data_IF_532211318192
#
_entry.id   IF_532211318192
#
_cell.length_a   1.000
_cell.length_b   1.000
_cell.length_c   1.000
_cell.angle_alpha   90.00
_cell.angle_beta   90.00
_cell.angle_gamma   90.00
#
_symmetry.space_group_name_H-M   'P 1'
#
loop_
_entity.id
_entity.type
_entity.pdbx_description
1 polymer ?
#
# COMPACT_ATOMS: atom_id res chain seq x y z
N UNK A 1 6.60 -2.11 -23.10
CA UNK A 1 5.96 -1.77 -22.37
C UNK A 1 7.68 -1.40 -21.41
N UNK A 2 7.80 -0.25 -20.91
CA UNK A 2 9.37 -0.57 -20.22
C UNK A 2 8.92 -0.94 -18.86
N UNK A 3 10.30 -1.45 -18.29
CA UNK A 3 10.12 -2.66 -17.01
C UNK A 3 11.30 -1.66 -16.05
N UNK A 4 11.30 -1.21 -15.05
CA UNK A 4 11.80 -0.55 -14.12
C UNK A 4 11.86 -1.87 -12.61
N UNK A 5 13.49 -1.56 -12.33
CA UNK A 5 13.50 -2.62 -11.18
C UNK A 5 14.08 -1.47 -9.66
N UNK A 6 13.73 -1.46 -8.88
CA UNK A 6 14.29 -0.93 -7.65
C UNK A 6 14.25 -1.61 -6.34
N UNK A 7 15.68 -1.50 -5.75
CA UNK A 7 15.81 -2.47 -4.09
C UNK A 7 16.53 -1.40 -3.50
N UNK A 8 15.95 -1.16 -2.10
CA UNK A 8 16.63 -0.94 -1.06
C UNK A 8 16.70 -2.06 0.51
N UNK A 9 17.75 -1.66 0.89
CA UNK A 9 17.69 -2.24 2.16
C UNK A 9 16.95 -1.89 3.40
N UNK A 10 16.02 -2.44 4.04
CA UNK A 10 15.18 -2.13 5.34
C UNK A 10 15.99 -2.95 6.54
N UNK A 11 16.73 -1.77 7.39
CA UNK A 11 17.42 -2.78 8.53
C UNK A 11 16.40 -2.91 9.86
N UNK A 12 15.95 -3.94 9.26
CA UNK A 12 14.23 -5.06 9.67
C UNK A 12 13.95 -6.37 9.75
N UNK A 13 13.87 -6.96 11.12
CA UNK A 13 12.92 -8.18 10.80
C UNK A 13 11.57 -8.31 9.88
N UNK A 14 11.76 -9.27 8.70
CA UNK A 14 10.83 -9.87 7.49
C UNK A 14 9.15 -9.43 7.92
N UNK A 15 9.05 -9.93 9.38
CA UNK A 15 7.46 -10.42 9.57
C UNK A 15 7.30 -8.89 10.07
N UNK A 16 7.92 -7.61 10.95
CA UNK A 16 7.58 -6.37 10.96
C UNK A 16 7.08 -5.61 9.68
N UNK A 17 8.15 -5.93 8.55
CA UNK A 17 8.20 -5.33 7.14
C UNK A 17 7.06 -5.98 6.47
N UNK A 18 6.82 -7.09 6.38
CA UNK A 18 5.61 -8.01 5.98
C UNK A 18 4.29 -7.46 6.31
N UNK A 19 4.20 -7.69 7.92
CA UNK A 19 2.76 -7.09 8.78
C UNK A 19 2.45 -5.33 7.97
N UNK A 20 3.26 -4.88 7.48
CA UNK A 20 3.07 -3.54 7.00
C UNK A 20 2.88 -3.47 5.76
N UNK A 21 3.56 -4.14 4.81
CA UNK A 21 3.17 -4.30 3.23
C UNK A 21 2.00 -5.27 2.67
N UNK A 22 1.63 -6.01 3.24
CA UNK A 22 0.77 -6.96 3.16
C UNK A 22 -0.41 -6.30 3.33
N UNK A 23 -0.68 -5.18 4.03
CA UNK A 23 -2.33 -4.88 4.31
C UNK A 23 -1.92 -3.64 2.94
N UNK A 24 -2.90 -4.59 1.81
CA UNK A 24 -3.10 -3.43 0.72
C UNK A 24 -3.60 -2.12 0.83
N UNK A 25 -4.29 -2.12 1.62
CA UNK A 25 -5.35 -0.70 2.07
C UNK A 25 -4.34 -0.02 3.23
N UNK A 26 -3.67 -0.67 3.76
CA UNK A 26 -2.73 0.45 5.22
C UNK A 26 -2.12 1.26 4.70
N UNK A 27 -1.92 1.86 3.46
CA UNK A 27 -0.86 2.90 3.18
C UNK A 27 -1.47 3.94 3.92
N UNK A 28 -2.41 5.16 4.41
CA UNK A 28 -2.66 6.14 5.00
C UNK A 28 -1.38 5.85 5.99
N UNK A 29 -1.65 4.72 6.96
CA UNK A 29 -0.23 4.46 8.39
C UNK A 29 1.06 4.78 8.01
N UNK A 30 1.79 4.89 6.55
CA UNK A 30 3.07 4.50 7.05
C UNK A 30 3.77 5.20 5.67
N UNK A 31 2.67 5.28 4.56
CA UNK A 31 3.57 6.37 3.75
C UNK A 31 2.76 7.87 4.07
N UNK A 32 3.38 9.05 3.64
CA UNK A 32 3.38 10.08 4.58
C UNK A 32 2.58 11.01 3.07
N UNK A 33 2.46 11.18 2.45
CA UNK A 33 1.40 11.42 1.20
C UNK A 33 0.26 10.62 0.76
N UNK A 34 -0.30 9.79 1.68
CA UNK A 34 -1.26 9.65 1.30
C UNK A 34 -2.38 9.59 2.81
N UNK A 35 -3.20 10.23 2.43
CA UNK A 35 -4.41 10.64 3.22
C UNK A 35 -5.54 9.92 3.98
N UNK A 36 -5.77 9.13 2.47
CA UNK A 36 -6.99 7.97 2.86
C UNK A 36 -6.65 7.24 1.99
N UNK A 37 -7.48 6.00 2.23
CA UNK A 37 -7.61 4.56 1.52
C UNK A 37 -8.42 3.51 1.38
N UNK A 38 -9.52 3.52 0.69
CA UNK A 38 -10.91 2.52 0.94
C UNK A 38 -10.38 1.27 0.30
N UNK A 39 -11.05 0.38 0.42
CA UNK A 39 -11.56 -1.10 -0.72
C UNK A 39 -12.54 -0.87 -1.22
N UNK A 40 -12.90 -0.50 -2.61
CA UNK A 40 -14.34 -0.58 -2.82
C UNK A 40 -14.97 -1.90 -3.06
N UNK A 41 -16.54 -1.57 -2.93
CA UNK A 41 -17.26 -3.11 -3.15
C UNK A 41 -17.30 -4.12 -1.89
N UNK A 42 -17.21 -3.66 -0.86
CA UNK A 42 -16.87 -4.16 0.62
C UNK A 42 -15.80 -5.10 0.64
N UNK A 43 -15.15 -5.48 -0.33
CA UNK A 43 -14.09 -6.72 -0.40
C UNK A 43 -12.98 -6.60 0.86
N UNK A 44 -12.44 -7.44 1.54
CA UNK A 44 -11.65 -7.61 1.83
C UNK A 44 -9.91 -7.02 0.96
N UNK A 45 -9.16 -6.14 2.17
CA UNK A 45 -7.57 -5.93 1.64
C UNK A 45 -6.80 -7.37 1.16
N UNK A 46 -7.19 -8.24 0.86
CA UNK A 46 -6.52 -9.60 0.92
C UNK A 46 -7.14 -10.31 -0.06
N UNK A 47 -7.82 -9.63 -0.37
CA UNK A 47 -9.22 -10.24 -1.55
C UNK A 47 -8.36 -10.04 -3.04
N UNK A 48 -7.89 -10.93 -4.05
CA UNK A 48 -7.61 -11.45 -5.46
C UNK A 48 -8.41 -9.94 -5.88
N UNK A 49 -7.78 -9.81 -6.59
CA UNK A 49 -8.74 -8.43 -7.40
C UNK A 49 -9.85 -7.77 -6.57
N UNK A 50 -9.70 -6.68 -5.54
CA UNK A 50 -9.77 -5.55 -4.73
C UNK A 50 -9.42 -4.63 -5.11
N UNK A 51 -10.11 -3.66 -5.45
CA UNK A 51 -10.37 -1.92 -5.81
C UNK A 51 -9.56 -0.84 -4.74
N UNK A 52 -8.33 -0.86 -4.74
CA UNK A 52 -8.10 0.50 -3.24
C UNK A 52 -8.22 1.79 -4.13
N UNK A 53 -9.37 2.56 -3.58
CA UNK A 53 -9.21 4.14 -3.90
C UNK A 53 -8.61 4.73 -3.23
N UNK A 54 -7.51 5.52 -3.58
CA UNK A 54 -6.98 6.04 -2.09
C UNK A 54 -6.69 7.81 -2.55
N UNK A 55 -6.52 8.99 -1.25
CA UNK A 55 -6.37 10.20 -2.16
C UNK A 55 -5.05 10.63 -1.65
N UNK A 56 -4.06 11.17 -2.65
CA UNK A 56 -3.20 12.06 -2.17
C UNK A 56 -3.10 13.10 -1.79
N UNK A 57 -2.23 14.03 -0.57
CA UNK A 57 -2.19 15.00 -0.37
C UNK A 57 -1.80 16.16 -0.85
N UNK A 58 -1.22 15.97 -1.96
CA UNK A 58 -1.56 16.90 -3.20
C UNK A 58 -2.32 16.79 -4.34
N UNK A 59 -3.03 16.19 -4.54
CA UNK A 59 -3.74 15.33 -5.45
C UNK A 59 -3.57 15.29 -6.81
N UNK A 60 -2.65 15.19 -7.13
CA UNK A 60 -1.30 15.59 -8.20
C UNK A 60 -0.37 14.51 -8.62
#
# INVERSE_FOLDING_TARGET
MPKVTISSVIDAPVEKVWARIRDFNGLPGWHPRMVESHIEDGKDATTIGCVRNFQLASGA
#
